data_IF_178267321010
#
_entry.id   IF_178267321010
#
_cell.length_a   1.000
_cell.length_b   1.000
_cell.length_c   1.000
_cell.angle_alpha   90.00
_cell.angle_beta   90.00
_cell.angle_gamma   90.00
#
_symmetry.space_group_name_H-M   'P 1'
#
loop_
_entity.id
_entity.type
_entity.pdbx_description
1 polymer ?
#
# COMPACT_ATOMS: atom_id res chain seq x y z
N UNK A 1 -15.69 -52.16 75.38
CA UNK A 1 -16.13 -51.47 74.07
C UNK A 1 -17.29 -50.73 74.86
N UNK A 2 -17.26 -49.20 73.79
CA UNK A 2 -18.01 -48.02 74.00
C UNK A 2 -17.30 -46.99 75.63
N UNK A 3 -16.65 -45.88 74.93
CA UNK A 3 -16.28 -44.76 75.31
C UNK A 3 -17.13 -43.52 75.75
N UNK A 4 -16.35 -42.88 76.38
CA UNK A 4 -16.83 -41.70 77.58
C UNK A 4 -17.47 -40.71 76.64
N UNK A 5 -18.65 -39.90 77.88
CA UNK A 5 -19.27 -38.75 77.40
C UNK A 5 -17.87 -37.81 77.10
N UNK A 6 -18.46 -36.53 76.06
CA UNK A 6 -18.12 -35.03 76.40
C UNK A 6 -19.25 -34.36 76.87
N UNK A 7 -18.34 -33.41 77.87
CA UNK A 7 -18.83 -32.47 78.55
C UNK A 7 -17.30 -31.66 78.71
N UNK A 8 -17.12 -30.34 78.11
CA UNK A 8 -16.24 -29.77 79.06
C UNK A 8 -16.21 -28.41 77.68
N UNK A 9 -16.59 -27.28 78.30
CA UNK A 9 -16.85 -25.86 77.95
C UNK A 9 -15.39 -25.53 78.16
N UNK A 10 -14.95 -24.16 76.61
CA UNK A 10 -14.44 -23.14 77.03
C UNK A 10 -14.56 -22.26 76.07
N UNK A 11 -14.87 -21.15 76.27
CA UNK A 11 -15.31 -20.09 75.92
C UNK A 11 -14.35 -18.88 75.64
N UNK A 12 -13.44 -18.86 74.96
CA UNK A 12 -12.56 -17.57 74.92
C UNK A 12 -12.88 -16.43 73.65
N UNK A 13 -13.65 -15.58 74.49
CA UNK A 13 -14.00 -14.16 73.64
C UNK A 13 -12.98 -13.28 73.92
N UNK A 14 -11.90 -13.28 72.42
CA UNK A 14 -11.10 -12.23 72.42
C UNK A 14 -12.35 -10.98 71.38
N UNK A 15 -12.23 -10.12 72.03
CA UNK A 15 -12.24 -8.87 71.89
C UNK A 15 -11.34 -8.24 70.78
N UNK A 16 -10.97 -8.46 69.55
CA UNK A 16 -10.26 -7.41 68.86
C UNK A 16 -11.22 -6.36 68.59
N UNK A 17 -10.50 -5.10 69.40
CA UNK A 17 -10.16 -3.75 68.81
C UNK A 17 -10.45 -3.83 67.22
N UNK A 18 -10.99 -3.83 66.07
CA UNK A 18 -10.63 -2.75 65.26
C UNK A 18 -10.05 -1.78 65.35
N UNK A 19 -9.04 -1.68 64.79
CA UNK A 19 -7.71 -0.62 64.40
C UNK A 19 -8.81 -0.67 63.03
N UNK A 20 -9.71 0.56 63.21
CA UNK A 20 -10.07 0.93 61.76
C UNK A 20 -8.53 1.33 60.68
N UNK A 21 -8.50 0.11 59.80
CA UNK A 21 -6.99 0.18 58.70
C UNK A 21 -7.05 1.79 57.82
N UNK A 22 -6.04 2.40 57.91
CA UNK A 22 -5.92 3.99 57.68
C UNK A 22 -5.58 3.43 56.35
N UNK A 23 -6.79 4.75 55.61
CA UNK A 23 -6.33 4.32 54.21
C UNK A 23 -5.63 5.58 53.84
N UNK A 24 -5.32 5.01 52.60
CA UNK A 24 -4.26 6.19 51.57
C UNK A 24 -5.53 7.18 50.84
N UNK A 25 -5.20 8.54 50.84
CA UNK A 25 -5.71 9.39 49.98
C UNK A 25 -4.89 10.47 49.91
N UNK A 26 -5.93 11.60 49.36
CA UNK A 26 -4.95 12.92 49.28
C UNK A 26 -5.75 14.11 49.37
N UNK A 27 -5.07 15.18 49.97
CA UNK A 27 -5.90 16.58 49.86
C UNK A 27 -5.22 17.68 49.01
N UNK A 28 -6.24 18.28 48.58
CA UNK A 28 -5.35 19.62 47.59
C UNK A 28 -4.72 19.00 46.26
N UNK A 29 -5.38 18.45 45.76
CA UNK A 29 -5.05 17.96 43.84
C UNK A 29 -4.94 19.36 43.00
N UNK A 30 -3.74 19.45 42.83
CA UNK A 30 -4.16 20.48 41.93
C UNK A 30 -3.44 19.94 39.99
N UNK A 31 -4.00 20.10 39.27
CA UNK A 31 -3.44 19.64 37.67
C UNK A 31 -3.21 21.28 37.33
N UNK A 32 -2.15 21.77 36.72
CA UNK A 32 -1.86 22.87 35.83
C UNK A 32 -1.08 22.05 34.68
N UNK A 33 -1.78 22.91 33.53
CA UNK A 33 -1.44 22.33 32.50
C UNK A 33 -1.11 23.70 31.35
N UNK A 34 0.15 23.64 30.58
CA UNK A 34 0.67 25.38 30.48
C UNK A 34 1.35 25.01 29.28
N UNK A 35 1.10 25.73 28.48
CA UNK A 35 1.66 25.97 27.05
C UNK A 35 3.06 26.52 26.81
N UNK A 36 4.02 26.35 26.05
CA UNK A 36 5.21 27.33 26.23
C UNK A 36 5.46 28.61 26.13
N UNK A 37 5.16 29.67 27.52
CA UNK A 37 5.27 31.39 27.36
C UNK A 37 3.84 31.53 27.48
N UNK A 38 2.88 30.53 27.78
CA UNK A 38 1.54 31.21 28.29
C UNK A 38 0.71 30.89 30.00
N UNK A 39 0.15 31.18 30.65
CA UNK A 39 -0.21 30.83 31.77
C UNK A 39 -0.89 29.82 31.67
N UNK A 40 -1.03 29.31 33.04
CA UNK A 40 -1.10 28.03 33.13
C UNK A 40 -2.35 27.47 33.60
N UNK A 41 -3.33 27.08 32.79
CA UNK A 41 -4.44 26.43 33.38
C UNK A 41 -4.54 25.39 34.48
N UNK A 42 -5.36 26.11 35.24
CA UNK A 42 -5.07 25.27 36.60
C UNK A 42 -6.52 24.92 37.20
N UNK A 43 -6.85 23.41 37.57
CA UNK A 43 -7.97 22.85 38.00
C UNK A 43 -7.70 22.11 39.25
N UNK A 44 -8.59 21.83 40.15
CA UNK A 44 -8.60 21.38 41.24
C UNK A 44 -9.75 20.51 41.25
N UNK A 45 -8.86 19.28 41.96
CA UNK A 45 -10.07 17.71 42.24
C UNK A 45 -9.56 17.17 43.59
N UNK A 46 -10.22 16.18 43.90
CA UNK A 46 -10.23 15.75 45.34
C UNK A 46 -10.41 14.06 44.70
N UNK A 47 -9.92 13.26 46.13
CA UNK A 47 -9.87 12.03 45.92
C UNK A 47 -11.17 11.36 45.95
N UNK A 48 -11.28 10.53 44.65
CA UNK A 48 -12.37 9.75 44.19
C UNK A 48 -13.77 10.52 43.39
N UNK A 49 -13.59 11.78 43.10
CA UNK A 49 -13.81 12.69 42.51
C UNK A 49 -13.43 13.34 41.15
N UNK A 50 -13.45 12.22 39.80
CA UNK A 50 -12.66 12.73 38.73
C UNK A 50 -13.12 13.88 38.49
N UNK A 51 -12.06 14.60 37.45
CA UNK A 51 -12.51 16.01 36.64
C UNK A 51 -13.84 15.62 35.65
N UNK A 52 -15.09 16.27 35.42
CA UNK A 52 -15.66 15.78 33.97
C UNK A 52 -15.70 16.04 32.95
N UNK A 53 -14.66 16.99 32.96
CA UNK A 53 -14.42 17.38 31.30
C UNK A 53 -12.80 16.74 30.96
N UNK A 54 -12.48 16.30 30.04
CA UNK A 54 -10.94 16.28 29.38
C UNK A 54 -10.36 17.50 29.31
N UNK A 55 -9.14 17.58 29.69
CA UNK A 55 -8.25 18.52 29.37
C UNK A 55 -7.11 18.48 28.49
N UNK A 56 -7.45 19.25 27.40
CA UNK A 56 -6.79 19.47 26.25
C UNK A 56 -4.85 20.03 26.78
N UNK A 57 -4.00 19.36 26.32
CA UNK A 57 -2.55 19.30 26.88
C UNK A 57 -2.04 20.20 25.09
N UNK A 58 -1.87 20.99 25.23
CA UNK A 58 -1.65 21.96 24.07
C UNK A 58 -0.02 21.76 23.36
N UNK A 59 0.59 21.65 22.16
CA UNK A 59 1.35 21.03 21.28
C UNK A 59 3.01 22.00 22.47
N UNK A 60 3.70 21.15 22.48
CA UNK A 60 5.16 21.72 23.40
C UNK A 60 4.89 21.50 24.83
N UNK A 61 3.36 21.67 25.53
CA UNK A 61 2.73 21.82 26.29
C UNK A 61 3.62 20.83 28.06
N UNK A 62 3.59 21.65 29.37
CA UNK A 62 3.52 21.01 30.16
C UNK A 62 2.37 20.52 31.19
N UNK A 63 2.54 19.11 31.73
CA UNK A 63 1.59 18.97 32.44
C UNK A 63 2.26 19.00 34.00
N UNK A 64 1.78 19.48 35.24
CA UNK A 64 2.04 19.71 36.20
C UNK A 64 1.09 18.90 37.03
N UNK A 65 1.22 17.56 37.84
CA UNK A 65 0.33 17.53 38.55
C UNK A 65 0.82 17.34 40.35
N UNK A 66 0.25 18.35 41.31
CA UNK A 66 0.43 18.79 42.97
C UNK A 66 -0.86 17.99 43.54
N UNK A 67 -0.27 17.46 44.71
CA UNK A 67 -1.01 17.26 45.66
C UNK A 67 -0.68 16.76 46.77
N UNK A 68 -0.94 16.12 47.92
CA UNK A 68 -1.07 16.46 48.70
C UNK A 68 -1.05 14.70 49.61
N UNK A 69 -0.35 13.75 49.75
CA UNK A 69 -1.03 12.39 50.25
C UNK A 69 -0.82 12.41 52.02
N UNK A 70 -1.81 11.09 52.06
CA UNK A 70 -2.03 11.27 53.34
C UNK A 70 -3.03 9.98 53.55
N UNK A 71 -2.17 9.60 54.87
CA UNK A 71 -3.11 8.36 55.60
C UNK A 71 -3.47 8.46 56.42
N UNK A 72 -4.72 8.28 56.41
CA UNK A 72 -5.82 8.42 57.75
C UNK A 72 -6.09 10.10 57.26
N UNK A 73 -5.52 11.26 58.14
CA UNK A 73 -5.91 12.23 58.00
C UNK A 73 -4.30 13.17 58.07
N UNK A 74 -3.72 12.61 58.53
CA UNK A 74 -1.58 12.66 58.70
C UNK A 74 -1.13 12.72 57.29
N UNK A 75 -0.31 14.33 56.96
CA UNK A 75 0.16 13.84 55.29
C UNK A 75 1.54 13.01 56.01
N UNK A 76 1.97 12.20 54.95
CA UNK A 76 2.72 10.82 55.30
C UNK A 76 3.50 10.67 53.78
N UNK A 77 4.83 10.34 53.58
CA UNK A 77 5.30 10.10 52.42
C UNK A 77 4.84 8.68 51.81
N UNK A 78 3.81 8.61 50.88
CA UNK A 78 4.22 6.46 50.53
C UNK A 78 5.10 6.32 49.66
N UNK A 79 5.54 4.58 49.76
CA UNK A 79 6.18 3.82 49.34
C UNK A 79 6.65 3.83 47.92
N UNK A 80 5.01 3.81 47.49
CA UNK A 80 4.53 4.23 46.07
C UNK A 80 3.73 5.18 45.49
N UNK A 81 3.97 6.23 44.92
CA UNK A 81 3.24 6.96 44.22
C UNK A 81 2.97 7.16 42.70
N UNK A 82 2.46 6.72 42.08
CA UNK A 82 2.72 6.81 40.50
C UNK A 82 1.70 7.83 39.91
N UNK A 83 1.69 8.18 38.87
CA UNK A 83 0.67 9.12 37.47
C UNK A 83 0.87 8.16 36.71
N UNK A 84 -0.54 6.65 36.43
CA UNK A 84 -0.35 6.18 35.44
C UNK A 84 -1.53 6.90 34.43
N UNK A 85 -0.83 7.00 32.95
CA UNK A 85 -1.37 7.74 31.83
C UNK A 85 -1.89 5.73 31.05
N UNK A 86 -3.33 5.79 30.73
CA UNK A 86 -4.07 4.58 30.48
C UNK A 86 -4.53 5.08 28.86
N UNK A 87 -3.93 4.79 27.70
CA UNK A 87 -5.41 4.53 26.27
C UNK A 87 -5.96 3.07 26.14
N UNK A 88 -7.09 3.75 26.67
CA UNK A 88 -8.32 2.62 26.35
C UNK A 88 -8.83 1.90 25.36
N UNK A 89 -7.73 2.23 24.03
CA UNK A 89 -8.33 1.40 22.89
C UNK A 89 -7.56 0.40 22.54
N UNK A 90 -5.91 0.87 22.63
CA UNK A 90 -4.68 0.31 22.83
C UNK A 90 -4.46 -0.82 24.32
N UNK A 91 -4.80 -0.35 25.08
CA UNK A 91 -4.58 -0.92 26.33
C UNK A 91 -2.76 -0.61 26.95
N UNK A 92 -2.60 0.56 26.61
CA UNK A 92 -1.08 0.96 26.14
C UNK A 92 -1.18 1.74 27.62
N UNK A 93 -0.33 1.51 28.54
CA UNK A 93 -0.30 2.52 30.01
C UNK A 93 1.43 2.53 30.19
N UNK A 94 1.74 3.87 30.71
CA UNK A 94 3.21 3.98 31.48
C UNK A 94 3.06 4.93 32.61
N UNK A 95 3.75 4.51 33.41
CA UNK A 95 3.35 5.12 34.88
C UNK A 95 4.36 6.37 35.28
N UNK A 96 4.50 7.16 35.98
CA UNK A 96 5.38 8.30 35.75
C UNK A 96 5.17 8.42 37.41
N UNK A 97 6.77 8.13 38.26
CA UNK A 97 6.92 8.30 39.51
C UNK A 97 6.59 9.89 40.09
N UNK A 98 6.06 10.34 41.29
CA UNK A 98 6.03 11.18 42.14
C UNK A 98 6.76 11.74 42.68
N UNK A 99 7.16 12.99 42.76
CA UNK A 99 8.81 13.59 43.73
C UNK A 99 7.90 13.76 44.53
N UNK A 100 8.36 13.04 46.36
CA UNK A 100 7.19 13.30 47.54
C UNK A 100 8.03 13.64 48.38
N UNK A 101 7.71 14.34 49.32
CA UNK A 101 8.73 14.69 50.14
C UNK A 101 8.37 13.94 51.98
N UNK A 102 8.98 14.51 52.73
CA UNK A 102 8.28 13.51 53.94
C UNK A 102 6.93 14.19 54.59
N UNK A 103 6.68 15.73 54.06
CA UNK A 103 5.50 15.92 54.50
C UNK A 103 4.11 15.79 53.49
N UNK A 104 4.44 14.89 52.97
CA UNK A 104 3.37 14.39 52.47
C UNK A 104 2.76 14.90 51.00
N UNK A 105 3.63 16.15 50.67
CA UNK A 105 3.82 16.91 49.54
C UNK A 105 4.43 16.34 48.19
N UNK A 106 3.02 15.77 47.17
CA UNK A 106 3.83 15.10 46.00
C UNK A 106 3.54 16.20 44.58
N UNK A 107 5.18 15.79 43.86
CA UNK A 107 4.53 16.47 42.70
C UNK A 107 5.13 15.52 41.48
N UNK A 108 4.62 15.66 39.94
CA UNK A 108 4.63 15.17 38.61
C UNK A 108 4.32 16.16 38.06
N UNK A 109 6.15 16.73 37.14
CA UNK A 109 6.23 17.72 35.75
C UNK A 109 6.99 16.71 34.88
N UNK A 110 5.67 16.89 33.97
CA UNK A 110 5.53 16.08 32.73
C UNK A 110 5.81 16.84 31.24
N UNK A 111 7.13 17.04 30.64
CA UNK A 111 6.67 17.42 29.59
C UNK A 111 6.15 16.86 27.88
N UNK A 112 5.57 17.31 27.26
CA UNK A 112 4.38 16.49 26.24
C UNK A 112 5.93 15.45 25.39
N UNK A 113 7.00 15.77 25.69
CA UNK A 113 8.34 15.19 24.38
C UNK A 113 8.89 14.20 25.82
N UNK A 114 8.12 14.09 26.50
CA UNK A 114 8.68 13.18 28.04
C UNK A 114 7.89 11.81 27.69
N UNK A 115 6.26 12.15 27.30
CA UNK A 115 5.83 11.09 26.55
C UNK A 115 5.91 10.62 25.77
N UNK A 116 5.26 8.79 25.84
CA UNK A 116 5.85 8.13 24.60
C UNK A 116 4.96 8.48 23.40
N UNK A 117 5.31 8.09 22.27
CA UNK A 117 5.05 8.48 21.09
C UNK A 117 3.79 7.93 20.54
N UNK A 118 3.28 6.94 21.11
CA UNK A 118 2.54 6.09 20.82
C UNK A 118 1.28 7.27 21.43
N UNK A 119 1.33 7.77 22.59
CA UNK A 119 0.19 8.53 23.26
C UNK A 119 0.39 10.05 22.94
N UNK A 120 1.11 10.49 21.77
CA UNK A 120 1.16 12.00 20.57
C UNK A 120 0.83 11.48 20.06
N UNK A 121 -0.08 10.14 19.75
CA UNK A 121 -0.51 9.89 18.07
C UNK A 121 -1.93 9.58 18.26
N UNK A 122 -2.35 9.08 19.47
CA UNK A 122 -3.53 8.41 20.16
C UNK A 122 -4.20 9.86 19.97
N UNK A 123 -5.78 9.13 19.16
CA UNK A 123 -6.88 10.24 19.15
C UNK A 123 -7.76 10.62 20.23
N UNK A 124 -7.87 9.39 20.80
CA UNK A 124 -8.40 8.62 21.92
C UNK A 124 -7.98 9.67 23.43
N UNK A 125 -8.89 10.42 24.46
CA UNK A 125 -8.37 10.69 25.42
C UNK A 125 -7.88 9.71 26.30
N UNK A 126 -6.40 9.95 27.25
CA UNK A 126 -5.94 9.25 28.43
C UNK A 126 -6.52 9.50 29.39
N UNK A 127 -6.73 8.23 30.05
CA UNK A 127 -6.80 8.22 31.47
C UNK A 127 -6.11 8.29 32.11
N UNK A 128 -6.39 8.77 33.17
CA UNK A 128 -5.14 9.16 34.32
C UNK A 128 -5.50 9.07 35.44
N UNK A 129 -4.55 7.50 36.15
CA UNK A 129 -5.06 7.48 37.35
C UNK A 129 -3.84 7.47 38.51
N UNK A 130 -4.66 7.20 39.59
CA UNK A 130 -3.05 8.25 40.74
C UNK A 130 -3.65 6.43 41.43
N UNK A 131 -2.44 6.56 42.02
CA UNK A 131 -2.03 5.17 43.05
C UNK A 131 -1.16 5.71 43.90
N UNK A 132 -1.76 5.31 44.93
CA UNK A 132 -0.75 5.61 46.70
C UNK A 132 -0.97 4.35 47.05
N UNK A 133 0.20 4.11 47.66
CA UNK A 133 0.16 2.63 48.50
C UNK A 133 1.70 3.00 49.50
N UNK A 134 1.61 1.96 50.36
CA UNK A 134 2.84 1.69 51.34
C UNK A 134 2.69 0.42 51.34
N UNK A 135 3.91 -0.14 51.93
CA UNK A 135 3.76 -1.36 52.66
C UNK A 135 3.46 -1.22 54.15
N UNK A 136 2.52 -1.79 54.82
CA UNK A 136 1.59 -1.95 55.60
C UNK A 136 0.30 -2.63 55.95
N UNK A 137 -0.51 -2.41 56.92
CA UNK A 137 -1.95 -2.72 56.91
C UNK A 137 -3.34 -1.66 56.43
N UNK A 138 -2.38 0.00 55.76
CA UNK A 138 -3.23 0.65 55.12
C UNK A 138 -3.98 0.12 53.83
N UNK A 139 -4.95 0.13 53.52
CA UNK A 139 -5.38 0.85 52.52
C UNK A 139 -4.93 0.68 51.06
N UNK A 140 -4.71 0.75 50.29
CA UNK A 140 -4.37 1.44 48.80
C UNK A 140 -5.20 2.21 48.03
N UNK A 141 -4.79 3.37 47.67
CA UNK A 141 -5.45 4.56 46.87
C UNK A 141 -4.82 4.10 45.33
N UNK A 142 -6.34 3.81 44.73
CA UNK A 142 -6.13 4.03 43.16
C UNK A 142 -7.85 4.08 42.56
N UNK A 143 -7.34 5.45 41.95
CA UNK A 143 -8.74 5.28 41.31
C UNK A 143 -8.60 6.84 39.97
N UNK A 144 -9.27 6.50 39.02
CA UNK A 144 -9.18 7.69 37.94
C UNK A 144 -9.46 9.43 38.04
N UNK A 145 -8.56 10.11 38.39
CA UNK A 145 -8.05 11.78 38.30
C UNK A 145 -9.07 11.96 37.56
N UNK A 146 -8.46 12.23 36.33
CA UNK A 146 -8.92 12.87 35.01
C UNK A 146 -8.09 12.90 33.60
N UNK A 147 -9.16 12.98 32.78
CA UNK A 147 -8.18 12.54 30.91
C UNK A 147 -8.14 13.79 30.22
N UNK A 148 -6.99 13.30 29.67
CA UNK A 148 -6.20 14.62 29.28
C UNK A 148 -6.18 14.06 27.67
N UNK A 149 -6.30 14.82 26.79
CA UNK A 149 -6.36 15.13 25.21
C UNK A 149 -5.23 15.77 24.86
N UNK A 150 -4.31 15.12 24.01
CA UNK A 150 -2.83 15.87 23.47
C UNK A 150 -3.19 16.18 22.23
N UNK A 151 -2.90 17.41 22.45
CA UNK A 151 -3.09 17.98 20.60
C UNK A 151 -1.59 17.53 19.49
N UNK A 152 -1.77 17.26 18.82
CA UNK A 152 -0.36 17.18 17.67
C UNK A 152 0.17 18.40 17.57
N UNK A 153 1.11 18.61 17.10
CA UNK A 153 1.92 19.44 16.69
C UNK A 153 1.83 19.66 15.44
N UNK A 154 0.65 20.93 15.12
CA UNK A 154 0.17 20.97 13.75
C UNK A 154 1.71 21.72 12.44
N UNK A 155 2.68 21.88 13.26
CA UNK A 155 4.05 22.20 12.28
C UNK A 155 4.76 21.45 11.78
N UNK A 156 4.80 19.87 12.78
CA UNK A 156 5.84 18.61 12.34
C UNK A 156 4.84 17.54 11.75
N UNK A 157 5.78 16.71 11.21
CA UNK A 157 5.16 15.32 10.10
C UNK A 157 4.53 14.53 11.85
N UNK A 158 3.84 13.96 11.92
CA UNK A 158 3.42 13.05 12.56
C UNK A 158 4.27 12.19 13.00
N UNK A 159 4.51 11.56 14.11
CA UNK A 159 5.89 10.61 14.39
C UNK A 159 4.81 9.13 13.90
N UNK A 160 5.83 8.88 12.67
CA UNK A 160 4.91 7.84 11.64
C UNK A 160 6.04 6.39 12.80
N UNK A 161 6.00 6.19 13.68
CA UNK A 161 6.73 5.17 14.00
C UNK A 161 5.57 3.70 13.03
N UNK A 162 6.81 2.88 12.39
CA UNK A 162 6.41 1.82 12.67
C UNK A 162 5.69 0.61 13.74
N UNK A 163 4.17 0.53 13.22
CA UNK A 163 3.76 -0.19 13.89
C UNK A 163 4.73 -1.71 14.58
N UNK A 164 5.16 -2.11 15.35
CA UNK A 164 5.55 -3.14 16.34
C UNK A 164 5.43 -4.10 15.17
N UNK A 165 6.46 -5.01 14.45
CA UNK A 165 6.06 -5.62 13.35
C UNK A 165 5.91 -7.41 14.63
N UNK A 166 4.63 -7.26 13.84
CA UNK A 166 3.66 -8.46 14.33
C UNK A 166 3.96 -9.70 13.11
N UNK A 167 4.40 -10.91 14.11
CA UNK A 167 4.45 -12.09 12.63
C UNK A 167 3.19 -12.96 12.86
N UNK A 168 2.28 -12.05 11.98
CA UNK A 168 1.51 -13.00 11.36
C UNK A 168 1.30 -12.71 10.07
N UNK A 169 0.60 -13.80 9.34
CA UNK A 169 0.62 -14.04 7.49
C UNK A 169 0.83 -12.29 7.01
N UNK A 170 1.87 -12.18 6.08
CA UNK A 170 1.71 -11.20 5.28
C UNK A 170 0.56 -11.69 4.04
N UNK A 171 0.06 -10.30 3.30
CA UNK A 171 -0.98 -10.64 2.42
C UNK A 171 -0.16 -10.79 1.25
N UNK A 172 -0.88 -11.80 0.64
CA UNK A 172 -0.44 -12.31 -0.74
C UNK A 172 -0.28 -11.25 -1.68
N UNK A 173 0.95 -11.78 -2.54
CA UNK A 173 0.97 -10.82 -3.67
C UNK A 173 0.48 -11.61 -4.98
N UNK A 174 -0.19 -10.68 -5.84
CA UNK A 174 -0.67 -10.92 -7.22
C UNK A 174 0.28 -10.28 -7.98
N UNK A 175 0.71 -11.02 -9.37
CA UNK A 175 1.22 -10.29 -10.21
C UNK A 175 0.34 -9.85 -11.31
N UNK A 176 1.10 -7.65 -11.61
CA UNK A 176 -0.48 -7.33 -12.56
C UNK A 176 0.42 -7.52 -13.94
N UNK A 177 -0.30 -8.32 -14.33
CA UNK A 177 0.06 -8.34 -15.88
C UNK A 177 -0.15 -6.93 -16.48
N UNK A 178 0.63 -7.49 -17.92
CA UNK A 178 0.82 -6.04 -18.44
C UNK A 178 -0.75 -5.85 -19.74
N UNK A 179 -1.15 -4.90 -19.92
CA UNK A 179 -2.56 -4.38 -20.26
C UNK A 179 -2.22 -4.70 -22.11
N UNK A 180 -3.50 -5.34 -22.04
CA UNK A 180 -2.84 -6.26 -23.88
C UNK A 180 -3.07 -4.62 -24.67
N UNK A 181 -2.50 -4.81 -25.81
CA UNK A 181 -2.29 -3.36 -26.57
C UNK A 181 -3.22 -2.96 -27.82
N UNK A 182 -3.82 -2.08 -27.69
CA UNK A 182 -4.96 -1.38 -28.35
C UNK A 182 -4.47 -1.52 -29.37
N UNK A 183 -5.85 -1.84 -30.68
CA UNK A 183 -5.75 -1.97 -31.89
C UNK A 183 -6.94 -1.08 -32.58
N UNK A 184 -6.64 -0.06 -33.59
CA UNK A 184 -7.57 0.77 -34.18
C UNK A 184 -8.86 0.21 -34.93
N UNK A 185 -10.16 0.93 -34.49
CA UNK A 185 -10.97 0.13 -34.83
C UNK A 185 -11.40 -0.20 -36.47
N UNK A 186 -11.68 -1.54 -36.72
CA UNK A 186 -12.05 -2.09 -38.34
C UNK A 186 -12.47 -1.14 -38.67
N UNK A 187 -13.37 -0.26 -39.24
CA UNK A 187 -13.58 0.48 -40.03
C UNK A 187 -12.72 1.27 -40.55
N UNK A 188 -11.57 1.81 -39.72
CA UNK A 188 -10.68 3.04 -40.43
C UNK A 188 -9.61 1.89 -41.43
N UNK A 189 -9.19 0.35 -40.73
CA UNK A 189 -8.05 -0.16 -41.48
C UNK A 189 -9.08 -0.45 -42.83
N UNK A 190 -10.50 -0.73 -42.81
CA UNK A 190 -11.12 -1.55 -44.43
C UNK A 190 -11.07 -0.47 -44.92
N UNK A 191 -11.43 0.70 -44.46
CA UNK A 191 -11.28 2.21 -45.70
C UNK A 191 -10.07 2.31 -46.31
N UNK A 192 -9.12 2.26 -45.78
CA UNK A 192 -7.54 2.27 -46.39
C UNK A 192 -6.69 0.97 -46.64
N UNK A 193 -7.61 -0.13 -46.31
CA UNK A 193 -7.29 -1.49 -47.50
C UNK A 193 -7.87 -0.91 -48.83
N UNK A 194 -9.21 -0.99 -48.76
CA UNK A 194 -9.99 -0.77 -49.78
C UNK A 194 -9.63 0.52 -50.43
N UNK A 195 -9.16 1.47 -50.15
CA UNK A 195 -8.29 2.73 -50.97
C UNK A 195 -6.97 2.64 -51.53
N UNK A 196 -6.45 0.93 -50.95
CA UNK A 196 -5.24 0.77 -51.79
C UNK A 196 -5.73 -0.23 -52.96
N UNK A 197 -6.63 -1.15 -52.42
CA UNK A 197 -7.34 -2.32 -53.66
C UNK A 197 -7.47 -1.44 -55.01
N UNK A 198 -8.23 -0.22 -54.67
CA UNK A 198 -8.84 0.39 -55.47
C UNK A 198 -7.55 1.42 -56.48
N UNK A 199 -6.43 1.38 -55.73
CA UNK A 199 -5.12 1.98 -56.93
C UNK A 199 -4.76 1.25 -58.16
N UNK A 200 -5.01 -0.23 -57.72
CA UNK A 200 -4.76 -1.49 -58.79
C UNK A 200 -5.99 -0.52 -60.05
N UNK A 201 -7.35 -1.07 -59.79
CA UNK A 201 -8.15 -0.86 -61.45
C UNK A 201 -7.64 0.92 -62.26
N UNK A 202 -7.50 1.78 -60.82
CA UNK A 202 -6.80 3.25 -61.51
C UNK A 202 -5.85 3.24 -62.41
N UNK A 203 -4.51 2.36 -61.85
CA UNK A 203 -3.66 1.86 -62.91
C UNK A 203 -3.78 1.35 -64.17
N UNK A 204 -4.31 0.30 -63.83
CA UNK A 204 -4.88 -0.26 -65.03
C UNK A 204 -5.60 0.35 -66.20
N UNK A 205 -7.04 1.35 -66.01
CA UNK A 205 -7.41 2.25 -66.49
C UNK A 205 -6.16 3.15 -67.12
N UNK A 206 -5.71 3.43 -66.22
CA UNK A 206 -4.10 4.60 -67.01
C UNK A 206 -3.48 3.71 -67.99
N UNK A 207 -3.03 2.74 -67.74
CA UNK A 207 -2.89 2.21 -68.89
C UNK A 207 -3.53 2.00 -70.21
N UNK A 208 -5.00 1.58 -70.34
CA UNK A 208 -5.65 1.40 -71.17
C UNK A 208 -5.73 3.07 -71.82
N UNK A 209 -6.08 3.73 -71.11
CA UNK A 209 -5.62 5.47 -71.66
C UNK A 209 -4.86 5.75 -72.62
N UNK A 210 -3.15 5.27 -71.89
CA UNK A 210 -2.35 5.57 -72.38
C UNK A 210 -1.79 4.41 -73.63
N UNK A 211 -3.01 3.70 -74.17
CA UNK A 211 -2.83 2.86 -75.36
C UNK A 211 -1.97 1.75 -75.11
N UNK A 212 -1.76 1.45 -73.67
CA UNK A 212 -1.18 0.22 -73.29
C UNK A 212 -2.06 -0.87 -73.81
N UNK A 213 -1.00 -1.78 -74.50
CA UNK A 213 -1.86 -2.95 -75.32
C UNK A 213 -1.37 -4.69 -75.80
N UNK A 214 -1.89 -5.44 -75.77
CA UNK A 214 -0.77 -6.69 -75.36
C UNK A 214 -0.86 -7.69 -77.22
N UNK A 215 -1.11 -6.55 -78.00
CA UNK A 215 -1.00 -7.23 -79.15
C UNK A 215 0.09 -7.59 -80.30
N UNK A 216 1.60 -7.55 -79.35
CA UNK A 216 2.13 -8.74 -79.63
C UNK A 216 2.51 -9.94 -79.22
N UNK A 217 1.59 -10.25 -78.18
CA UNK A 217 1.73 -11.51 -77.58
C UNK A 217 1.26 -12.87 -78.10
N UNK A 218 0.30 -12.67 -79.02
CA UNK A 218 -0.10 -13.38 -80.08
C UNK A 218 1.40 -14.08 -81.14
N UNK A 219 2.03 -13.04 -81.26
CA UNK A 219 3.70 -13.76 -82.47
C UNK A 219 4.78 -13.61 -81.56
N UNK A 220 4.62 -13.77 -79.67
CA UNK A 220 5.47 -13.72 -79.01
C UNK A 220 5.41 -15.53 -79.22
N UNK A 221 4.15 -15.74 -78.34
CA UNK A 221 3.64 -17.39 -78.32
C UNK A 221 3.70 -18.09 -79.92
N UNK A 222 3.72 -17.17 -80.60
CA UNK A 222 3.68 -18.32 -82.22
C UNK A 222 5.24 -18.68 -82.61
N UNK A 223 6.24 -17.70 -81.84
CA UNK A 223 7.71 -17.81 -82.84
C UNK A 223 8.07 -18.57 -81.57
N UNK A 224 8.21 -18.31 -80.24
CA UNK A 224 8.80 -19.20 -78.79
C UNK A 224 7.56 -19.66 -78.30
N UNK A 225 6.91 -20.51 -78.02
CA UNK A 225 5.70 -20.67 -76.90
C UNK A 225 6.05 -21.33 -75.37
N UNK A 226 7.35 -22.00 -76.04
CA UNK A 226 8.70 -22.73 -74.42
C UNK A 226 9.00 -21.72 -74.16
N UNK A 227 9.69 -20.59 -74.38
CA UNK A 227 10.43 -19.73 -73.52
C UNK A 227 9.83 -18.98 -73.00
N UNK A 228 8.25 -17.83 -73.95
CA UNK A 228 7.68 -17.25 -72.94
C UNK A 228 6.59 -17.83 -72.17
N UNK A 229 6.34 -19.13 -72.58
CA UNK A 229 5.34 -19.48 -71.42
C UNK A 229 5.93 -20.21 -69.96
N UNK A 230 7.12 -20.62 -70.24
CA UNK A 230 8.20 -21.15 -68.98
C UNK A 230 8.38 -19.58 -68.45
N UNK A 231 8.96 -18.57 -69.11
CA UNK A 231 8.96 -17.35 -68.53
C UNK A 231 8.26 -16.76 -68.05
N UNK A 232 6.72 -16.54 -68.30
CA UNK A 232 5.77 -16.43 -67.63
C UNK A 232 5.18 -17.15 -66.58
N UNK A 233 5.26 -18.31 -66.86
CA UNK A 233 4.74 -19.36 -65.78
C UNK A 233 6.26 -19.48 -64.35
N UNK A 234 6.94 -19.14 -64.66
CA UNK A 234 7.87 -19.10 -63.75
C UNK A 234 8.04 -17.72 -62.90
N UNK A 235 7.91 -16.70 -63.56
CA UNK A 235 7.24 -14.94 -62.96
C UNK A 235 5.92 -15.21 -62.31
N UNK A 236 4.83 -15.85 -62.11
CA UNK A 236 3.43 -16.37 -61.25
C UNK A 236 4.02 -17.52 -60.82
N UNK A 237 4.78 -18.59 -61.22
CA UNK A 237 5.54 -19.30 -59.91
C UNK A 237 6.34 -18.72 -58.14
N UNK A 238 7.24 -18.10 -59.15
CA UNK A 238 7.92 -17.14 -58.25
C UNK A 238 6.77 -16.47 -57.19
N UNK A 239 5.87 -15.39 -57.68
CA UNK A 239 4.89 -14.63 -56.83
C UNK A 239 4.15 -15.79 -56.14
N UNK A 240 3.44 -17.00 -56.76
CA UNK A 240 3.26 -18.22 -55.95
C UNK A 240 3.70 -19.00 -54.67
N UNK A 241 5.11 -18.98 -54.85
CA UNK A 241 6.02 -19.03 -54.21
C UNK A 241 5.79 -18.46 -52.50
N UNK A 242 6.13 -17.16 -52.95
CA UNK A 242 6.03 -15.92 -51.80
C UNK A 242 4.69 -15.61 -51.25
N UNK A 243 4.08 -15.56 -52.08
CA UNK A 243 2.20 -16.01 -51.46
C UNK A 243 2.59 -17.23 -50.35
N UNK A 244 3.11 -18.17 -50.61
CA UNK A 244 3.27 -19.64 -49.88
C UNK A 244 4.05 -19.24 -48.68
N UNK A 245 4.93 -18.86 -48.81
CA UNK A 245 5.91 -18.21 -47.94
C UNK A 245 4.92 -17.39 -46.70
N UNK A 246 4.49 -16.56 -47.37
CA UNK A 246 3.43 -15.65 -46.61
C UNK A 246 2.80 -16.39 -45.56
N UNK A 247 2.00 -17.25 -46.29
CA UNK A 247 1.11 -17.68 -45.39
C UNK A 247 1.13 -18.99 -44.68
N UNK A 248 2.36 -19.74 -45.44
CA UNK A 248 2.06 -21.46 -44.62
C UNK A 248 3.62 -21.70 -44.73
N UNK A 249 4.69 -21.53 -45.81
CA UNK A 249 5.90 -22.34 -46.15
C UNK A 249 7.03 -21.88 -45.17
N UNK A 250 7.66 -23.04 -44.65
CA UNK A 250 8.95 -22.28 -43.87
C UNK A 250 10.16 -22.28 -44.79
N UNK A 251 11.05 -21.20 -44.60
CA UNK A 251 12.66 -20.80 -45.57
C UNK A 251 13.12 -21.72 -46.86
N UNK A 252 13.72 -22.77 -45.57
CA UNK A 252 13.92 -23.92 -46.34
C UNK A 252 13.49 -24.58 -48.20
N UNK A 253 11.68 -24.73 -47.90
CA UNK A 253 11.40 -24.87 -48.81
C UNK A 253 10.89 -23.84 -49.98
N UNK A 254 10.72 -22.44 -49.29
CA UNK A 254 10.71 -21.57 -50.25
C UNK A 254 11.93 -21.53 -51.04
N UNK A 255 13.21 -21.01 -50.36
CA UNK A 255 14.70 -20.99 -51.10
C UNK A 255 14.54 -21.98 -52.18
N UNK A 256 14.16 -23.32 -51.49
CA UNK A 256 14.65 -24.40 -52.71
C UNK A 256 13.54 -24.38 -53.96
N UNK A 257 12.63 -24.14 -53.96
CA UNK A 257 11.40 -24.00 -55.16
C UNK A 257 11.87 -22.81 -55.45
N UNK A 258 12.19 -21.00 -55.32
CA UNK A 258 12.50 -20.35 -55.48
C UNK A 258 13.78 -20.36 -56.39
N UNK A 259 15.12 -21.19 -55.69
CA UNK A 259 15.92 -21.41 -56.59
C UNK A 259 15.69 -22.11 -57.71
N UNK A 260 14.81 -23.35 -57.54
CA UNK A 260 14.47 -24.10 -58.92
C UNK A 260 13.59 -23.29 -59.86
N UNK A 261 13.04 -22.28 -59.40
CA UNK A 261 11.83 -21.43 -60.37
C UNK A 261 12.59 -20.34 -61.10
N UNK A 262 13.50 -19.71 -59.98
CA UNK A 262 14.89 -18.33 -60.33
C UNK A 262 15.76 -19.15 -62.02
N UNK A 263 16.46 -20.48 -61.45
CA UNK A 263 16.86 -20.81 -62.80
C UNK A 263 16.77 -20.80 -63.88
N UNK A 264 14.91 -21.49 -64.29
CA UNK A 264 14.05 -21.99 -65.05
C UNK A 264 13.83 -20.42 -66.01
N UNK A 265 13.02 -19.91 -64.86
CA UNK A 265 13.07 -18.19 -65.20
C UNK A 265 14.42 -17.36 -66.27
N UNK A 266 15.61 -18.18 -65.33
CA UNK A 266 17.15 -17.05 -66.14
C UNK A 266 16.95 -17.97 -67.50
N UNK A 267 16.99 -18.94 -67.80
CA UNK A 267 17.09 -19.72 -68.77
C UNK A 267 15.85 -19.52 -70.07
N UNK A 268 14.75 -19.48 -69.51
CA UNK A 268 13.64 -18.74 -70.58
C UNK A 268 13.37 -17.82 -70.43
N UNK A 269 13.95 -16.76 -69.60
CA UNK A 269 13.70 -15.19 -69.81
C UNK A 269 14.92 -15.00 -71.05
N UNK A 270 15.71 -15.59 -70.63
CA UNK A 270 17.24 -15.04 -71.62
C UNK A 270 16.98 -15.11 -73.03
N UNK A 271 16.30 -16.47 -73.35
CA UNK A 271 15.66 -16.96 -74.64
C UNK A 271 14.39 -15.62 -75.14
N UNK A 272 13.40 -15.95 -74.09
CA UNK A 272 12.38 -14.57 -74.93
C UNK A 272 12.85 -13.65 -74.90
N UNK A 273 13.59 -13.06 -73.42
CA UNK A 273 14.51 -11.32 -74.55
C UNK A 273 15.17 -11.65 -75.75
N UNK A 274 16.04 -12.39 -76.14
CA UNK A 274 16.58 -12.55 -77.25
C UNK A 274 15.37 -12.42 -78.37
N UNK A 275 14.27 -13.21 -78.27
CA UNK A 275 13.53 -13.35 -79.28
C UNK A 275 12.76 -11.78 -79.44
N UNK A 276 12.41 -11.20 -78.02
CA UNK A 276 12.01 -9.99 -77.90
C UNK A 276 13.00 -8.71 -78.81
N UNK A 277 14.28 -8.78 -79.09
CA UNK A 277 15.37 -7.90 -79.76
C UNK A 277 15.62 -8.77 -80.85
N UNK A 278 15.00 -9.82 -81.59
CA UNK A 278 15.28 -10.15 -82.98
C UNK A 278 13.80 -9.47 -83.51
N UNK A 279 12.53 -9.36 -82.89
CA UNK A 279 11.79 -8.82 -83.71
C UNK A 279 12.11 -7.27 -83.60
N UNK A 280 12.70 -6.97 -82.39
CA UNK A 280 13.50 -5.10 -83.11
C UNK A 280 13.92 -4.84 -84.30
N UNK A 281 14.89 -6.18 -84.42
CA UNK A 281 15.49 -5.78 -85.30
C UNK A 281 15.06 -5.91 -87.17
N UNK A 282 13.99 -6.71 -86.91
CA UNK A 282 13.37 -7.10 -87.92
C UNK A 282 12.01 -5.68 -88.20
N UNK A 283 12.18 -4.95 -87.29
CA UNK A 283 11.22 -3.52 -87.38
C UNK A 283 9.81 -3.87 -86.59
N UNK A 284 9.31 -5.35 -86.13
CA UNK A 284 8.31 -5.40 -85.48
C UNK A 284 8.70 -4.75 -83.75
N UNK A 285 8.14 -3.48 -83.73
CA UNK A 285 8.21 -3.50 -82.39
C UNK A 285 6.72 -3.34 -81.72
#
# INVERSE_FOLDING_TARGET
>A
MRLLNTVGFVACALSTAVSAASSWTFEEATLSVAAKGSEAVKQKFAANVPLKSAVVVPASGTIKVLLTAQEGKSGKRPHQAFLTLREEASGLEESFPFSVKDSGKAKVDLAQKDLPHQFLTSSSPLVATITLASFGSSTPYSSEAFRLTIQPDASGSPPSSASPERYTAKPEIHHIFKSDPKSPPTVISLFFTLAVIATLPVLLGTWLALGGNISHASKAFSTAPIAHGLFLGSVFGLEGVFVLYYSAWKLGPTLSAAAVLGVVAYVSGSKALTEVQERRLNGER
#
